data_IF_316880153484
#
_entry.id   IF_316880153484
#
_cell.length_a   1.000
_cell.length_b   1.000
_cell.length_c   1.000
_cell.angle_alpha   90.00
_cell.angle_beta   90.00
_cell.angle_gamma   90.00
#
_symmetry.space_group_name_H-M   'P 1'
#
loop_
_entity.id
_entity.type
_entity.pdbx_description
1 polymer ?
#
# COMPACT_ATOMS: atom_id res chain seq x y z
N UNK A 1 -51.43 -7.10 2.25
CA UNK A 1 -52.06 -5.89 1.68
C UNK A 1 -51.78 -4.53 2.91
N UNK A 2 -50.84 -3.55 2.68
CA UNK A 2 -51.15 -2.70 3.42
C UNK A 2 -50.41 -1.55 2.65
N UNK A 3 -50.78 -0.95 1.72
CA UNK A 3 -50.62 0.09 0.52
C UNK A 3 -50.11 1.69 1.43
N UNK A 4 -48.26 1.86 1.61
CA UNK A 4 -48.38 2.98 2.21
C UNK A 4 -48.76 4.01 1.43
N UNK A 5 -49.64 5.24 1.61
CA UNK A 5 -50.03 6.39 0.61
C UNK A 5 -48.84 7.21 1.46
N UNK A 6 -48.09 8.01 0.39
CA UNK A 6 -47.32 9.27 0.79
C UNK A 6 -48.00 9.97 0.55
N UNK A 7 -47.75 11.44 1.23
CA UNK A 7 -48.27 12.67 1.53
C UNK A 7 -47.88 13.92 0.79
N UNK A 8 -49.02 14.21 -0.25
CA UNK A 8 -49.12 15.07 -1.01
C UNK A 8 -48.42 16.48 -0.41
N UNK A 9 -47.86 16.43 -1.87
CA UNK A 9 -47.21 17.70 -1.82
C UNK A 9 -47.66 18.80 -2.08
N UNK A 10 -48.04 19.74 -1.02
CA UNK A 10 -48.46 21.18 -0.88
C UNK A 10 -47.33 22.19 -1.91
N UNK A 11 -48.05 22.80 -2.72
CA UNK A 11 -47.10 23.81 -3.32
C UNK A 11 -47.08 25.20 -2.36
N UNK A 12 -45.85 25.14 -2.22
CA UNK A 12 -45.23 26.32 -1.86
C UNK A 12 -45.69 27.41 -2.71
N UNK A 13 -46.32 28.90 -2.79
CA UNK A 13 -46.40 30.43 -3.47
C UNK A 13 -44.84 30.95 -3.45
N UNK A 14 -44.66 30.84 -4.61
CA UNK A 14 -43.69 31.40 -5.26
C UNK A 14 -43.81 33.00 -4.70
N UNK A 15 -43.30 33.44 -3.81
CA UNK A 15 -42.82 34.85 -3.38
C UNK A 15 -42.25 35.29 -4.28
N UNK A 16 -42.42 36.66 -5.25
CA UNK A 16 -41.96 37.37 -6.15
C UNK A 16 -40.52 37.90 -5.01
N UNK A 17 -39.70 37.97 -5.64
CA UNK A 17 -38.22 38.49 -5.29
C UNK A 17 -38.55 39.87 -5.46
N UNK A 18 -38.41 40.84 -4.53
CA UNK A 18 -38.11 41.95 -4.61
C UNK A 18 -37.20 42.71 -5.93
N UNK A 19 -37.96 43.23 -6.86
CA UNK A 19 -37.02 43.61 -7.63
C UNK A 19 -36.04 44.55 -7.26
N UNK A 20 -34.96 44.03 -7.16
CA UNK A 20 -33.60 45.18 -6.72
C UNK A 20 -33.84 46.52 -7.38
N UNK A 21 -33.79 47.89 -6.81
CA UNK A 21 -33.99 49.24 -7.28
C UNK A 21 -32.53 48.97 -8.17
N UNK A 22 -32.51 49.88 -9.64
CA UNK A 22 -31.18 49.96 -10.36
C UNK A 22 -30.35 51.01 -9.27
N UNK A 23 -29.09 50.46 -8.95
CA UNK A 23 -27.96 51.24 -8.51
C UNK A 23 -27.61 52.04 -9.60
N UNK A 24 -27.74 53.55 -9.11
CA UNK A 24 -27.05 54.75 -9.27
C UNK A 24 -25.33 54.54 -10.25
N UNK A 25 -25.51 54.68 -11.24
CA UNK A 25 -23.85 54.62 -11.96
C UNK A 25 -22.75 55.25 -11.21
N UNK A 26 -23.06 56.32 -10.24
CA UNK A 26 -22.01 56.89 -9.70
C UNK A 26 -21.42 56.65 -8.42
N UNK A 27 -21.93 55.41 -7.66
CA UNK A 27 -21.28 54.32 -6.59
C UNK A 27 -20.50 53.55 -7.66
N UNK A 28 -20.54 53.03 -9.04
CA UNK A 28 -18.89 52.01 -9.14
C UNK A 28 -17.47 52.76 -9.00
N UNK A 29 -17.39 53.64 -7.91
CA UNK A 29 -15.65 53.57 -7.67
C UNK A 29 -15.18 52.38 -7.75
N UNK A 30 -14.13 51.62 -8.66
CA UNK A 30 -13.24 50.54 -8.07
C UNK A 30 -12.25 51.26 -7.04
N UNK A 31 -12.11 50.14 -6.12
CA UNK A 31 -11.05 50.56 -4.65
C UNK A 31 -10.15 51.38 -5.79
N UNK A 32 -10.17 52.63 -4.94
CA UNK A 32 -8.86 53.36 -5.17
C UNK A 32 -7.30 52.64 -4.65
N UNK A 33 -6.14 53.78 -5.15
CA UNK A 33 -4.75 52.83 -4.68
C UNK A 33 -4.80 52.05 -3.19
N UNK A 34 -5.25 52.74 -2.10
CA UNK A 34 -5.22 52.49 -1.21
C UNK A 34 -6.27 50.71 -1.34
N UNK A 35 -7.54 51.24 -1.47
CA UNK A 35 -8.30 49.54 -1.87
C UNK A 35 -7.38 48.77 -1.97
N UNK A 36 -6.50 48.77 -3.23
CA UNK A 36 -5.51 47.84 -3.68
C UNK A 36 -4.55 47.15 -2.72
N UNK A 37 -4.18 48.08 -2.04
CA UNK A 37 -3.08 47.92 -1.10
C UNK A 37 -3.54 47.21 0.30
N UNK A 38 -4.47 47.92 0.57
CA UNK A 38 -5.21 47.05 1.95
C UNK A 38 -5.67 45.37 1.45
N UNK A 39 -6.15 45.11 0.24
CA UNK A 39 -6.16 44.32 -0.42
C UNK A 39 -5.22 43.08 -0.93
N UNK A 40 -4.17 43.73 -0.98
CA UNK A 40 -2.93 43.25 -1.21
C UNK A 40 -2.12 42.65 0.34
N UNK A 41 -2.13 43.13 1.15
CA UNK A 41 -1.89 43.18 3.13
C UNK A 41 -2.80 42.06 2.97
N UNK A 42 -4.09 42.06 3.01
CA UNK A 42 -5.20 40.57 3.53
C UNK A 42 -4.59 39.73 2.45
N UNK A 43 -3.74 39.59 1.65
CA UNK A 43 -3.67 38.13 0.51
C UNK A 43 -2.33 37.90 1.55
N UNK A 44 -1.70 38.73 1.60
CA UNK A 44 -0.18 38.36 2.07
C UNK A 44 -0.19 37.95 3.39
N UNK A 45 -1.07 38.32 4.38
CA UNK A 45 -1.55 38.21 5.84
C UNK A 45 -2.65 36.65 5.63
N UNK A 46 -3.39 36.38 4.96
CA UNK A 46 -4.14 35.44 4.51
C UNK A 46 -3.04 34.00 4.13
N UNK A 47 -2.36 34.32 2.92
CA UNK A 47 -1.44 33.34 2.99
C UNK A 47 -0.44 33.06 4.24
N UNK A 48 -0.14 34.15 4.70
CA UNK A 48 0.55 33.21 5.70
C UNK A 48 -0.17 32.60 7.18
N UNK A 49 -1.56 32.75 7.39
CA UNK A 49 -2.13 31.84 8.13
C UNK A 49 -2.50 30.55 7.39
N UNK A 50 -2.61 30.17 6.30
CA UNK A 50 -2.43 29.13 5.63
C UNK A 50 -1.69 28.28 5.36
N UNK A 51 -0.77 29.17 4.86
CA UNK A 51 1.04 28.49 5.50
C UNK A 51 1.15 27.76 7.08
N UNK A 52 0.69 28.59 8.28
CA UNK A 52 0.50 27.95 9.47
C UNK A 52 -0.40 27.24 9.88
N UNK A 53 -1.24 27.11 9.04
CA UNK A 53 -2.44 26.24 9.38
C UNK A 53 -1.84 25.06 9.23
N UNK A 54 -1.17 24.89 7.75
CA UNK A 54 -0.76 23.70 6.95
C UNK A 54 0.11 23.14 7.59
N UNK A 55 1.44 24.07 8.05
CA UNK A 55 2.76 23.39 8.87
C UNK A 55 1.66 23.11 10.49
N UNK A 56 0.89 23.46 11.03
CA UNK A 56 0.21 22.57 12.44
C UNK A 56 -0.46 21.15 12.11
N UNK A 57 -1.32 21.72 11.17
CA UNK A 57 -1.98 20.39 10.47
C UNK A 57 -0.56 19.08 10.24
N UNK A 58 0.18 19.22 9.60
CA UNK A 58 1.01 18.29 9.32
C UNK A 58 1.81 18.01 10.73
N UNK A 59 2.19 18.89 11.47
CA UNK A 59 2.48 18.19 12.64
C UNK A 59 2.07 17.56 13.55
N UNK A 60 0.47 18.21 13.25
CA UNK A 60 -0.07 16.99 14.29
C UNK A 60 0.22 15.57 13.89
N UNK A 61 -0.25 15.87 12.31
CA UNK A 61 -0.60 14.37 11.58
C UNK A 61 1.18 13.32 11.65
N UNK A 62 2.00 14.18 11.67
CA UNK A 62 2.99 13.41 12.06
C UNK A 62 3.39 13.18 13.39
N UNK A 63 3.12 13.65 14.60
CA UNK A 63 2.98 13.14 16.13
C UNK A 63 1.55 11.89 16.01
N UNK A 64 0.91 12.20 15.63
CA UNK A 64 -0.56 11.08 15.26
C UNK A 64 0.18 9.64 14.58
N UNK A 65 1.19 9.93 13.50
CA UNK A 65 1.73 8.55 13.32
C UNK A 65 2.93 7.97 13.80
N UNK A 66 3.87 9.01 14.53
CA UNK A 66 4.69 8.64 15.92
C UNK A 66 4.10 7.58 16.67
N UNK A 67 3.06 8.03 17.05
CA UNK A 67 2.23 7.78 18.27
C UNK A 67 1.52 6.06 17.64
N UNK A 68 1.18 6.25 16.96
CA UNK A 68 0.68 5.04 15.88
C UNK A 68 1.90 3.64 15.59
N UNK A 69 2.91 4.25 15.45
CA UNK A 69 4.14 3.51 15.37
C UNK A 69 4.54 3.13 16.53
N UNK A 70 4.97 3.78 17.53
CA UNK A 70 4.95 3.22 18.89
C UNK A 70 3.85 2.33 19.78
N UNK A 71 2.76 2.88 19.44
CA UNK A 71 1.55 1.80 19.84
C UNK A 71 1.76 0.17 18.54
N UNK A 72 2.14 0.03 17.90
CA UNK A 72 1.98 -0.61 16.74
C UNK A 72 3.56 -1.88 17.29
N UNK A 73 4.26 -0.66 17.60
CA UNK A 73 5.73 -1.87 17.95
C UNK A 73 5.17 -2.33 19.43
N UNK A 74 4.39 -1.63 20.50
CA UNK A 74 4.64 -2.18 21.85
C UNK A 74 3.71 -3.24 21.60
N UNK A 75 2.07 -3.34 20.50
CA UNK A 75 1.52 -4.74 20.44
C UNK A 75 2.42 -5.54 19.82
N UNK A 76 3.77 -5.84 18.51
CA UNK A 76 4.23 -6.45 17.99
C UNK A 76 5.46 -6.85 18.97
N UNK A 77 5.80 -6.36 20.15
CA UNK A 77 6.16 -6.83 21.49
C UNK A 77 5.85 -7.81 22.12
N UNK A 78 4.49 -7.74 22.62
CA UNK A 78 3.44 -8.31 23.28
C UNK A 78 3.45 -9.54 22.72
N UNK A 79 3.09 -9.61 21.41
CA UNK A 79 2.49 -10.78 20.50
C UNK A 79 3.49 -11.54 20.03
N UNK A 80 4.96 -11.55 19.92
CA UNK A 80 5.80 -11.75 19.22
C UNK A 80 5.70 -13.34 18.75
N UNK A 81 5.50 -13.86 19.74
CA UNK A 81 5.34 -15.27 19.54
C UNK A 81 4.46 -15.89 18.42
N UNK A 82 2.80 -15.06 18.86
CA UNK A 82 1.69 -15.34 17.97
C UNK A 82 2.33 -15.08 16.77
N UNK A 83 2.26 -13.56 16.72
CA UNK A 83 2.97 -13.27 14.64
C UNK A 83 4.05 -14.27 14.20
N UNK A 84 4.56 -15.44 15.12
CA UNK A 84 5.84 -16.14 14.59
C UNK A 84 4.87 -17.68 14.48
N UNK A 85 4.00 -17.62 14.93
CA UNK A 85 3.67 -18.97 14.83
C UNK A 85 2.00 -19.21 14.56
N UNK A 86 1.07 -18.11 13.79
CA UNK A 86 -0.03 -18.04 13.27
C UNK A 86 -0.25 -17.25 12.71
N UNK A 87 -0.28 -18.05 10.96
CA UNK A 87 0.31 -17.15 9.79
C UNK A 87 -1.24 -16.09 9.44
N UNK A 88 -2.38 -16.34 10.01
CA UNK A 88 -3.86 -15.49 9.84
C UNK A 88 -3.12 -14.05 10.64
N UNK A 89 -3.26 -14.69 11.86
CA UNK A 89 -2.46 -13.05 12.63
C UNK A 89 -1.27 -12.80 12.81
N UNK A 90 0.06 -13.41 11.52
CA UNK A 90 0.97 -12.52 10.80
C UNK A 90 0.25 -11.65 9.93
N UNK A 91 -0.96 -12.16 9.12
CA UNK A 91 -1.69 -11.59 8.10
C UNK A 91 -2.04 -10.27 8.36
N UNK A 92 -2.96 -10.34 9.02
CA UNK A 92 -3.83 -9.68 9.88
C UNK A 92 -2.83 -8.28 10.32
N UNK A 93 -1.61 -8.98 10.95
CA UNK A 93 -0.71 -7.94 11.38
C UNK A 93 -0.29 -7.01 10.25
N UNK A 94 0.34 -7.34 9.45
CA UNK A 94 1.19 -6.71 8.40
C UNK A 94 0.19 -5.98 7.47
N UNK A 95 -1.49 -6.28 7.46
CA UNK A 95 -2.07 -5.77 7.11
C UNK A 95 -2.56 -4.74 7.42
N UNK A 96 -2.52 -4.48 8.73
CA UNK A 96 -3.04 -3.56 9.72
C UNK A 96 -1.38 -2.51 9.85
N UNK A 97 -0.31 -3.04 9.51
CA UNK A 97 0.95 -2.02 8.89
C UNK A 97 0.80 -1.02 8.34
N UNK A 98 0.55 -2.36 6.62
CA UNK A 98 -0.04 -1.26 5.48
C UNK A 98 -0.92 -0.09 5.99
N UNK A 99 -1.91 -0.01 6.40
CA UNK A 99 -2.68 0.63 6.81
C UNK A 99 -2.65 1.65 7.34
N UNK A 100 -1.62 1.59 8.01
CA UNK A 100 -1.30 2.79 8.68
C UNK A 100 -0.05 3.15 8.50
N UNK A 101 0.10 2.93 7.07
CA UNK A 101 1.29 2.96 5.82
C UNK A 101 2.82 3.22 6.57
N UNK A 102 3.05 1.94 7.38
CA UNK A 102 4.27 1.17 7.90
C UNK A 102 4.16 0.08 7.40
N UNK A 103 5.13 -0.02 6.44
CA UNK A 103 5.72 -1.47 5.63
C UNK A 103 6.70 -2.39 6.82
N UNK A 104 6.27 -3.05 7.29
CA UNK A 104 6.52 -4.09 8.15
C UNK A 104 8.13 -4.96 7.49
N UNK A 105 7.94 -4.63 5.87
CA UNK A 105 9.05 -5.29 5.04
C UNK A 105 10.40 -4.75 4.61
N UNK A 106 9.58 -3.31 4.13
CA UNK A 106 10.60 -2.09 3.85
C UNK A 106 11.79 -1.10 4.67
N UNK A 107 11.72 -1.89 5.69
CA UNK A 107 12.76 -1.47 6.55
C UNK A 107 14.00 -2.31 7.10
N UNK A 108 14.71 -2.48 5.94
CA UNK A 108 16.08 -3.21 6.21
C UNK A 108 16.85 -2.51 7.32
N UNK A 109 16.39 -1.23 8.27
CA UNK A 109 16.96 -0.78 9.17
C UNK A 109 16.59 -0.08 10.41
N UNK A 110 15.50 -0.36 10.55
CA UNK A 110 14.45 0.26 11.58
C UNK A 110 13.86 -1.16 12.44
N UNK A 111 13.27 0.16 13.62
CA UNK A 111 13.40 -0.48 15.12
C UNK A 111 12.06 -1.93 14.52
N UNK A 112 11.42 -2.22 13.45
CA UNK A 112 10.76 -3.17 13.25
C UNK A 112 11.05 -4.29 13.20
N UNK A 113 12.73 -4.76 12.40
CA UNK A 113 13.20 -5.75 12.36
C UNK A 113 14.19 -6.21 13.66
N UNK A 114 14.32 -4.81 14.33
CA UNK A 114 15.30 -5.43 16.00
C UNK A 114 13.74 -6.10 16.72
N UNK A 115 12.78 -4.81 16.71
CA UNK A 115 11.76 -5.44 17.59
C UNK A 115 10.73 -6.56 17.21
N UNK A 116 10.66 -6.95 16.28
CA UNK A 116 9.76 -7.67 15.72
C UNK A 116 10.57 -9.50 14.97
N UNK A 117 11.60 -9.67 14.53
CA UNK A 117 11.94 -10.19 13.86
C UNK A 117 10.94 -10.89 12.92
N UNK A 118 9.95 -9.70 12.19
CA UNK A 118 8.96 -10.14 10.93
C UNK A 118 9.70 -9.97 9.68
N UNK A 119 10.36 -9.31 9.61
CA UNK A 119 11.67 -8.67 8.39
C UNK A 119 12.61 -9.91 8.46
N UNK A 120 13.32 -10.26 9.62
CA UNK A 120 13.89 -11.72 9.81
C UNK A 120 12.90 -12.85 9.31
N UNK A 121 12.06 -13.01 9.80
CA UNK A 121 11.26 -14.51 9.20
C UNK A 121 10.88 -14.37 8.07
N UNK A 122 10.55 -13.43 7.22
CA UNK A 122 10.57 -13.09 5.93
C UNK A 122 11.41 -12.88 4.50
N UNK A 123 12.69 -13.02 5.56
CA UNK A 123 14.08 -12.70 4.81
C UNK A 123 14.40 -14.48 4.98
N UNK A 124 14.21 -15.19 6.20
CA UNK A 124 14.55 -16.77 6.07
C UNK A 124 13.84 -17.62 5.71
N UNK A 125 12.84 -17.15 5.40
CA UNK A 125 12.11 -17.97 4.25
C UNK A 125 11.96 -17.60 3.13
N UNK A 126 12.26 -16.08 2.46
CA UNK A 126 13.07 -15.80 1.02
C UNK A 126 13.73 -16.69 0.65
N UNK A 127 14.67 -17.11 1.78
CA UNK A 127 15.84 -18.23 1.47
C UNK A 127 15.58 -19.40 0.94
N UNK A 128 14.90 -19.39 1.80
CA UNK A 128 14.12 -21.15 1.61
C UNK A 128 13.34 -21.78 0.90
N UNK A 129 12.24 -20.69 -0.04
CA UNK A 129 11.96 -20.37 -1.15
C UNK A 129 13.16 -20.83 -2.26
N UNK A 130 13.68 -19.77 -2.14
CA UNK A 130 14.96 -19.67 -3.12
C UNK A 130 15.94 -20.99 -3.47
N UNK A 131 16.14 -21.94 -1.87
CA UNK A 131 16.59 -22.91 -1.91
C UNK A 131 15.87 -24.34 -2.88
N UNK A 132 14.80 -24.21 -1.99
CA UNK A 132 13.42 -25.24 -3.02
C UNK A 132 13.46 -24.68 -4.42
N UNK A 133 13.43 -23.81 -4.90
CA UNK A 133 13.62 -23.25 -6.12
C UNK A 133 14.64 -24.21 -7.29
N UNK A 134 16.05 -23.90 -6.64
CA UNK A 134 17.36 -24.42 -6.78
C UNK A 134 17.64 -25.24 -6.50
N UNK A 135 17.00 -26.25 -5.85
CA UNK A 135 16.89 -27.41 -5.50
C UNK A 135 15.82 -28.69 -6.73
N UNK A 136 15.02 -28.02 -6.90
CA UNK A 136 13.91 -29.14 -8.12
C UNK A 136 14.08 -28.11 -9.62
N UNK A 137 14.80 -27.32 -9.62
CA UNK A 137 15.32 -26.23 -11.37
C UNK A 137 15.32 -27.59 -12.10
N UNK A 138 16.27 -28.58 -11.80
CA UNK A 138 16.60 -29.42 -12.89
C UNK A 138 15.42 -30.29 -13.58
N UNK A 139 14.79 -30.04 -12.28
CA UNK A 139 13.48 -31.26 -12.65
C UNK A 139 11.97 -30.70 -13.45
N UNK A 140 12.19 -29.21 -12.83
CA UNK A 140 11.11 -28.55 -13.07
C UNK A 140 11.27 -27.45 -14.07
N UNK A 141 12.40 -26.85 -14.34
CA UNK A 141 12.96 -25.79 -15.23
C UNK A 141 12.71 -24.70 -14.67
N UNK A 142 12.92 -24.36 -13.77
CA UNK A 142 12.64 -23.31 -12.35
C UNK A 142 11.21 -22.47 -12.49
N UNK A 143 9.99 -23.36 -12.80
CA UNK A 143 8.93 -23.10 -12.67
C UNK A 143 8.28 -24.04 -11.25
N UNK A 144 8.12 -23.45 -10.14
CA UNK A 144 7.65 -24.78 -9.10
C UNK A 144 6.09 -23.99 -8.75
N UNK A 145 5.26 -24.96 -8.57
CA UNK A 145 3.84 -24.63 -8.17
C UNK A 145 4.13 -24.31 -6.94
N UNK A 146 2.90 -23.07 -6.24
CA UNK A 146 3.31 -22.60 -5.21
C UNK A 146 3.02 -23.70 -4.01
N UNK A 147 2.02 -24.06 -4.38
CA UNK A 147 1.75 -25.33 -3.27
C UNK A 147 2.61 -26.17 -2.76
N UNK A 148 3.29 -26.73 -3.67
CA UNK A 148 5.13 -27.94 -3.49
C UNK A 148 5.77 -27.25 -3.35
N UNK A 149 6.02 -25.95 -3.39
CA UNK A 149 6.76 -24.78 -2.48
C UNK A 149 6.66 -25.14 -1.17
N UNK A 150 5.58 -24.27 -1.04
CA UNK A 150 5.31 -24.83 0.42
C UNK A 150 5.15 -25.85 1.23
N UNK A 151 4.93 -26.90 0.81
CA UNK A 151 4.84 -28.20 0.89
C UNK A 151 6.89 -28.12 1.52
N UNK A 152 7.37 -27.95 0.33
CA UNK A 152 9.17 -28.19 0.55
C UNK A 152 9.37 -27.22 1.65
N UNK A 153 9.15 -26.23 2.02
CA UNK A 153 9.65 -24.84 2.79
C UNK A 153 9.06 -25.81 4.37
N UNK A 154 7.63 -26.12 4.27
CA UNK A 154 7.18 -26.37 5.27
C UNK A 154 8.30 -27.53 6.11
N UNK A 155 8.76 -28.57 5.00
CA UNK A 155 8.84 -29.84 5.52
C UNK A 155 10.58 -29.50 6.13
N UNK A 156 11.07 -28.12 5.64
CA UNK A 156 12.32 -27.70 6.26
C UNK A 156 12.68 -27.04 7.96
N UNK A 157 11.02 -26.57 8.12
CA UNK A 157 10.99 -25.43 8.91
C UNK A 157 10.86 -26.39 10.70
N UNK A 158 11.49 -25.71 11.73
CA UNK A 158 10.96 -26.29 12.89
C UNK A 158 9.19 -26.75 13.20
N UNK A 159 9.01 -27.63 13.88
CA UNK A 159 7.65 -27.26 14.33
C UNK A 159 7.46 -26.41 14.93
N UNK A 160 6.12 -26.04 15.05
CA UNK A 160 5.27 -24.44 15.49
C UNK A 160 5.47 -23.38 14.83
N UNK A 161 6.15 -23.22 13.52
CA UNK A 161 6.45 -22.49 12.72
C UNK A 161 5.80 -22.55 11.55
N UNK A 162 4.42 -22.26 11.70
CA UNK A 162 3.48 -22.46 10.38
C UNK A 162 3.54 -21.22 9.73
N UNK A 163 3.84 -21.93 8.35
CA UNK A 163 3.62 -20.78 7.31
C UNK A 163 2.56 -20.87 5.74
N UNK A 164 1.90 -20.36 5.46
CA UNK A 164 1.16 -20.42 4.33
C UNK A 164 1.76 -19.62 2.84
N UNK A 165 0.64 -20.05 1.87
CA UNK A 165 0.52 -19.70 0.68
C UNK A 165 0.93 -18.00 0.52
N UNK A 166 0.37 -17.07 1.25
CA UNK A 166 0.76 -15.60 1.57
C UNK A 166 1.91 -15.34 2.14
N UNK A 167 2.20 -15.98 3.14
CA UNK A 167 3.75 -15.62 3.99
C UNK A 167 4.83 -16.04 2.61
N UNK A 168 4.21 -17.05 2.10
CA UNK A 168 5.48 -17.60 0.75
C UNK A 168 5.76 -16.58 -0.34
N UNK A 169 4.20 -16.03 -1.04
CA UNK A 169 4.40 -14.70 -1.78
C UNK A 169 5.12 -13.40 -1.36
N UNK A 170 4.74 -13.16 0.12
CA UNK A 170 5.46 -11.96 0.36
C UNK A 170 6.89 -12.21 0.82
N UNK A 171 7.46 -13.67 0.99
CA UNK A 171 8.86 -13.88 1.08
C UNK A 171 9.34 -14.05 -0.21
N UNK A 172 8.85 -14.15 -1.31
CA UNK A 172 9.26 -13.38 -2.53
C UNK A 172 9.26 -12.37 -2.87
N UNK A 173 8.05 -11.42 -2.42
CA UNK A 173 8.03 -10.03 -2.47
C UNK A 173 9.62 -9.20 -2.24
N UNK A 174 10.14 -10.16 -1.36
CA UNK A 174 11.09 -9.64 -0.02
C UNK A 174 12.77 -10.05 -1.39
N UNK A 175 12.36 -10.74 -2.18
CA UNK A 175 13.71 -11.31 -3.40
C UNK A 175 13.65 -10.38 -4.55
N UNK A 176 12.29 -9.20 -4.26
CA UNK A 176 12.37 -8.50 -5.24
C UNK A 176 13.89 -7.30 -5.75
N UNK A 177 13.85 -7.18 -4.45
CA UNK A 177 15.39 -6.17 -4.68
C UNK A 177 16.90 -6.99 -4.97
N UNK A 178 16.69 -8.55 -4.93
CA UNK A 178 17.90 -9.24 -5.66
C UNK A 178 17.44 -9.20 -7.37
N UNK A 179 16.97 -8.60 -7.93
CA UNK A 179 16.24 -8.85 -9.32
C UNK A 179 15.04 -9.52 -9.71
N UNK A 180 14.91 -9.31 -10.73
CA UNK A 180 13.79 -10.20 -11.40
C UNK A 180 13.67 -11.43 -11.87
N UNK A 181 14.94 -11.96 -11.62
CA UNK A 181 14.53 -13.46 -11.42
C UNK A 181 13.72 -14.67 -10.58
N UNK A 182 13.41 -13.80 -9.39
CA UNK A 182 12.38 -15.06 -8.94
C UNK A 182 11.02 -13.83 -8.80
N UNK A 183 10.33 -14.50 -8.69
CA UNK A 183 8.73 -14.06 -8.79
C UNK A 183 7.59 -15.33 -8.72
N UNK A 184 6.48 -14.59 -8.46
CA UNK A 184 5.21 -15.43 -8.20
C UNK A 184 4.06 -14.69 -10.08
N UNK A 185 3.51 -15.99 -10.48
CA UNK A 185 2.86 -16.02 -11.51
C UNK A 185 2.28 -16.61 -11.46
N UNK A 186 0.92 -16.17 -11.58
CA UNK A 186 -0.49 -17.08 -12.18
C UNK A 186 -0.81 -17.45 -13.57
N UNK A 187 -0.82 -18.62 -14.07
CA UNK A 187 -0.44 -19.54 -14.95
C UNK A 187 -1.50 -20.73 -15.01
N UNK A 188 -2.54 -20.85 -16.06
CA UNK A 188 -3.78 -21.32 -16.20
C UNK A 188 -4.32 -21.96 -14.72
N UNK A 189 -4.71 -20.54 -14.03
CA UNK A 189 -5.17 -21.03 -12.68
C UNK A 189 -4.50 -21.16 -11.45
N UNK A 190 -3.49 -21.89 -11.69
CA UNK A 190 -2.43 -22.00 -11.01
C UNK A 190 -1.31 -21.15 -10.58
N UNK A 191 -0.98 -20.91 -9.10
CA UNK A 191 0.45 -19.79 -9.18
C UNK A 191 1.53 -20.92 -8.83
N UNK A 192 2.78 -20.43 -9.43
CA UNK A 192 3.89 -20.28 -10.14
C UNK A 192 4.46 -19.54 -9.49
N UNK A 193 5.74 -19.99 -8.71
CA UNK A 193 6.96 -19.54 -8.19
C UNK A 193 7.87 -19.38 -9.31
N UNK A 194 8.45 -18.71 -10.22
CA UNK A 194 9.48 -18.69 -10.95
C UNK A 194 11.03 -18.21 -10.53
N UNK A 195 11.60 -18.67 -11.08
CA UNK A 195 13.21 -18.87 -10.77
C UNK A 195 14.11 -18.65 -11.60
N UNK A 196 13.92 -17.86 -12.37
CA UNK A 196 14.76 -17.53 -13.59
C UNK A 196 16.15 -16.88 -13.92
N UNK A 197 17.34 -16.81 -14.02
CA UNK A 197 17.93 -16.13 -14.04
C UNK A 197 17.77 -14.70 -14.92
N UNK A 198 18.26 -13.57 -14.91
CA UNK A 198 17.63 -12.48 -15.45
C UNK A 198 18.28 -12.51 -16.97
N UNK A 199 18.90 -13.27 -17.29
CA UNK A 199 19.51 -13.06 -18.51
C UNK A 199 18.88 -14.00 -19.56
N UNK A 200 18.14 -15.00 -18.63
CA UNK A 200 17.24 -15.78 -19.77
C UNK A 200 16.02 -14.99 -19.63
N UNK A 201 15.58 -13.64 -19.54
CA UNK A 201 14.62 -13.21 -19.20
C UNK A 201 14.40 -12.40 -20.72
N UNK A 202 15.58 -11.92 -21.54
CA UNK A 202 15.86 -11.24 -22.27
C UNK A 202 16.07 -11.98 -23.57
N UNK A 203 16.49 -13.31 -23.38
CA UNK A 203 16.93 -14.04 -24.83
C UNK A 203 16.08 -14.48 -25.33
N UNK A 204 14.37 -14.94 -25.03
CA UNK A 204 13.31 -15.69 -25.78
C UNK A 204 12.51 -14.77 -26.41
N UNK A 205 12.69 -13.42 -25.98
CA UNK A 205 11.72 -12.58 -26.82
C UNK A 205 12.88 -11.84 -27.58
N UNK A 206 13.95 -11.78 -27.86
CA UNK A 206 15.11 -11.52 -28.83
C UNK A 206 15.09 -12.75 -29.72
N UNK A 207 14.74 -14.20 -29.41
CA UNK A 207 14.71 -15.10 -29.95
C UNK A 207 13.11 -15.33 -30.64
N UNK A 208 12.01 -14.51 -30.04
CA UNK A 208 10.97 -14.63 -30.93
C UNK A 208 10.80 -13.65 -31.99
N UNK A 209 11.56 -12.29 -31.59
CA UNK A 209 11.38 -11.88 -32.83
C UNK A 209 12.16 -11.74 -34.16
N UNK A 210 13.11 -12.23 -33.98
CA UNK A 210 14.28 -13.24 -34.73
C UNK A 210 13.25 -14.33 -35.78
N UNK A 211 12.48 -15.04 -34.86
CA UNK A 211 11.89 -16.07 -35.32
C UNK A 211 10.64 -15.60 -36.12
N UNK A 212 9.97 -14.59 -35.73
CA UNK A 212 9.15 -13.66 -36.26
C UNK A 212 9.31 -12.63 -37.62
N UNK A 213 10.50 -12.30 -37.71
CA UNK A 213 11.25 -11.79 -38.80
C UNK A 213 11.92 -12.62 -40.20
N UNK A 214 12.07 -13.74 -39.41
CA UNK A 214 12.51 -15.07 -40.38
C UNK A 214 11.44 -15.81 -41.41
N UNK A 215 9.86 -15.76 -40.68
CA UNK A 215 9.22 -16.19 -41.59
C UNK A 215 8.16 -15.45 -42.44
#
# INVERSE_FOLDING_TARGET
SSVHQLPLRVPFPAQGRPRAAPVPAAMRRGPGVAGLMRGQETRTTMGAVGEQLEATQLARAKAQLQSLRGALSDFAQKHRGRINSDPQFRQAFCEMCVAAGVDPLASSKGLWDELLGVGQFYSELAVQVLTACLRTRDVNGGLLDLKECLELVRASRPAGQNVDEGDVRRAVGCLAALGRGVGVRVCGGRSLVYSLPDELSADPAAALEVGAAAG
#
